data_IF_152515565173
#
_entry.id   IF_152515565173
#
_cell.length_a   1.000
_cell.length_b   1.000
_cell.length_c   1.000
_cell.angle_alpha   90.00
_cell.angle_beta   90.00
_cell.angle_gamma   90.00
#
_symmetry.space_group_name_H-M   'P 1'
#
loop_
_entity.id
_entity.type
_entity.pdbx_description
1 polymer ?
#
# COMPACT_ATOMS: atom_id res chain seq x y z
N UNK A 1 -1.82 -27.93 -3.70
CA UNK A 1 -3.59 -27.94 -4.43
C UNK A 1 -5.15 -27.41 -3.46
N UNK A 2 -4.51 -27.01 -2.26
CA UNK A 2 -5.49 -26.29 -1.22
C UNK A 2 -4.89 -24.55 -1.55
N UNK A 3 -4.24 -24.30 -2.10
CA UNK A 3 -3.82 -22.81 -2.51
C UNK A 3 -3.80 -22.44 -3.60
N UNK A 4 -4.01 -23.13 -4.52
CA UNK A 4 -4.66 -22.61 -5.99
C UNK A 4 -6.03 -22.51 -6.18
N UNK A 5 -6.59 -23.09 -5.42
CA UNK A 5 -8.13 -23.05 -5.63
C UNK A 5 -8.45 -21.72 -4.51
N UNK A 6 -7.87 -21.07 -3.36
CA UNK A 6 -7.68 -19.92 -2.98
C UNK A 6 -7.70 -18.94 -3.59
N UNK A 7 -6.36 -18.85 -4.47
CA UNK A 7 -6.12 -18.25 -5.37
C UNK A 7 -6.89 -17.50 -6.44
N UNK A 8 -7.43 -18.96 -7.07
CA UNK A 8 -8.69 -18.99 -8.11
C UNK A 8 -9.78 -18.18 -7.72
N UNK A 9 -10.14 -18.30 -6.26
CA UNK A 9 -11.83 -18.10 -5.66
C UNK A 9 -11.10 -16.06 -5.69
N UNK A 10 -9.84 -16.20 -4.69
CA UNK A 10 -9.84 -14.63 -5.35
C UNK A 10 -9.72 -13.88 -6.81
N UNK A 11 -9.20 -14.39 -7.72
CA UNK A 11 -9.39 -13.87 -9.19
C UNK A 11 -10.82 -13.74 -9.44
N UNK A 12 -11.72 -14.86 -9.60
CA UNK A 12 -12.99 -14.49 -9.38
C UNK A 12 -13.66 -13.62 -8.86
N UNK A 13 -13.32 -13.16 -7.72
CA UNK A 13 -14.26 -12.05 -6.76
C UNK A 13 -13.51 -10.83 -7.34
N UNK A 14 -12.46 -10.84 -7.50
CA UNK A 14 -11.64 -9.35 -8.31
C UNK A 14 -12.21 -8.97 -9.88
N UNK A 15 -12.62 -10.51 -10.54
CA UNK A 15 -13.41 -10.31 -11.79
C UNK A 15 -14.66 -9.47 -11.70
N UNK A 16 -15.53 -10.46 -10.92
CA UNK A 16 -16.85 -10.16 -10.76
C UNK A 16 -16.58 -8.28 -10.40
N UNK A 17 -15.92 -7.98 -9.16
CA UNK A 17 -15.54 -6.81 -8.70
C UNK A 17 -15.39 -5.55 -9.89
N UNK A 18 -14.45 -6.03 -10.59
CA UNK A 18 -14.24 -4.93 -12.16
C UNK A 18 -15.42 -5.11 -12.88
N UNK A 19 -15.78 -5.86 -12.94
CA UNK A 19 -17.39 -5.99 -13.97
C UNK A 19 -18.27 -5.19 -13.47
N UNK A 20 -18.40 -5.44 -12.58
CA UNK A 20 -19.66 -4.71 -11.69
C UNK A 20 -19.31 -2.93 -11.65
N UNK A 21 -18.35 -2.99 -11.82
CA UNK A 21 -17.76 -1.54 -11.16
C UNK A 21 -17.61 -0.84 -12.72
N UNK A 22 -17.34 -1.56 -13.81
CA UNK A 22 -17.37 -0.83 -15.25
C UNK A 22 -18.41 -1.02 -15.52
N UNK A 23 -19.34 -1.72 -15.68
CA UNK A 23 -20.75 -1.34 -15.73
C UNK A 23 -21.69 -0.48 -15.24
N UNK A 24 -21.56 -0.19 -13.80
CA UNK A 24 -22.00 1.01 -12.82
C UNK A 24 -21.57 2.66 -13.39
N UNK A 25 -20.10 2.28 -13.73
CA UNK A 25 -19.59 3.56 -14.23
C UNK A 25 -20.15 3.65 -16.09
N UNK A 26 -20.38 3.08 -16.47
CA UNK A 26 -20.76 2.72 -17.98
C UNK A 26 -21.98 3.40 -18.48
N UNK A 27 -23.04 3.65 -17.81
CA UNK A 27 -24.05 4.15 -18.15
C UNK A 27 -23.68 5.64 -17.81
N UNK A 28 -23.48 5.87 -16.93
CA UNK A 28 -23.16 7.55 -16.78
C UNK A 28 -22.20 8.20 -17.73
N UNK A 29 -21.22 7.58 -18.23
CA UNK A 29 -20.18 7.54 -19.00
C UNK A 29 -20.96 7.78 -20.60
N UNK A 30 -21.58 6.59 -20.91
CA UNK A 30 -22.59 6.54 -22.18
C UNK A 30 -23.62 7.94 -22.31
N UNK A 31 -24.14 8.08 -21.38
CA UNK A 31 -25.04 9.03 -21.17
C UNK A 31 -24.52 10.09 -21.27
N UNK A 32 -23.07 10.57 -20.67
CA UNK A 32 -22.75 12.04 -21.06
C UNK A 32 -22.10 11.99 -22.25
N UNK A 33 -21.44 11.35 -22.97
CA UNK A 33 -20.62 10.69 -24.49
C UNK A 33 -22.05 11.04 -25.54
N UNK A 34 -23.32 10.58 -25.00
CA UNK A 34 -24.15 10.51 -25.91
C UNK A 34 -25.40 11.76 -25.81
N UNK A 35 -25.33 12.46 -24.97
CA UNK A 35 -25.53 14.41 -24.66
C UNK A 35 -25.04 15.04 -25.72
N UNK A 36 -23.61 14.72 -25.16
CA UNK A 36 -22.49 15.47 -26.05
C UNK A 36 -22.83 15.43 -27.44
N UNK A 37 -23.00 14.10 -28.19
CA UNK A 37 -22.95 14.32 -29.43
C UNK A 37 -24.64 14.74 -30.16
N UNK A 38 -25.66 14.28 -29.41
CA UNK A 38 -27.13 15.18 -29.30
C UNK A 38 -26.49 16.12 -29.72
N UNK A 39 -26.22 17.25 -28.31
CA UNK A 39 -25.91 18.68 -28.85
C UNK A 39 -25.85 18.47 -30.18
N UNK A 40 -24.28 17.93 -30.74
CA UNK A 40 -23.95 18.28 -31.89
C UNK A 40 -25.15 18.32 -32.98
N UNK A 41 -25.67 16.84 -32.77
CA UNK A 41 -26.65 16.75 -34.16
C UNK A 41 -27.79 17.85 -34.33
N UNK A 42 -28.34 18.62 -32.81
CA UNK A 42 -29.05 19.12 -32.78
C UNK A 42 -28.53 20.47 -33.79
N UNK A 43 -27.55 21.19 -33.08
CA UNK A 43 -26.84 22.31 -33.70
C UNK A 43 -27.17 22.27 -35.43
N UNK A 44 -26.66 20.99 -36.16
CA UNK A 44 -26.67 21.07 -37.67
C UNK A 44 -27.98 20.99 -37.90
N UNK A 45 -28.86 19.87 -37.33
CA UNK A 45 -30.12 19.87 -37.86
C UNK A 45 -31.10 21.76 -37.51
N UNK A 46 -30.54 22.47 -36.51
CA UNK A 46 -30.98 23.68 -36.81
C UNK A 46 -29.93 24.96 -37.86
N UNK A 47 -29.41 24.39 -37.67
CA UNK A 47 -28.32 25.05 -38.74
C UNK A 47 -29.02 25.00 -40.24
N UNK A 48 -29.51 24.13 -40.22
CA UNK A 48 -30.55 23.48 -41.55
C UNK A 48 -31.42 23.79 -41.70
N UNK A 49 -32.34 24.46 -40.59
CA UNK A 49 -34.18 24.64 -40.26
C UNK A 49 -33.61 26.16 -40.47
N UNK A 50 -32.78 27.00 -39.73
CA UNK A 50 -32.95 28.29 -40.09
C UNK A 50 -32.36 28.86 -41.13
N UNK A 51 -31.16 28.20 -41.66
CA UNK A 51 -30.39 28.67 -42.89
C UNK A 51 -30.87 28.86 -44.40
N UNK A 52 -32.36 28.16 -44.05
CA UNK A 52 -33.16 28.07 -45.52
C UNK A 52 -32.10 27.68 -46.89
N UNK A 53 -33.03 27.34 -47.91
CA UNK A 53 -32.39 27.59 -49.45
C UNK A 53 -31.70 28.71 -49.52
N UNK A 54 -31.62 29.60 -49.41
CA UNK A 54 -30.72 31.05 -49.45
C UNK A 54 -29.56 30.75 -48.81
N UNK A 55 -28.91 30.32 -47.91
CA UNK A 55 -27.60 29.94 -47.83
C UNK A 55 -26.85 31.37 -47.59
N UNK A 56 -27.08 31.80 -46.06
CA UNK A 56 -26.52 33.08 -45.31
C UNK A 56 -25.20 32.41 -45.04
N UNK A 57 -23.77 33.34 -45.80
CA UNK A 57 -22.42 32.42 -45.55
C UNK A 57 -21.95 32.90 -44.69
N UNK A 58 -22.32 33.69 -43.26
CA UNK A 58 -22.29 33.77 -41.88
C UNK A 58 -22.67 32.84 -41.13
N UNK A 59 -23.64 31.90 -41.60
CA UNK A 59 -24.30 30.84 -41.11
C UNK A 59 -23.44 29.52 -41.11
N UNK A 60 -23.64 29.45 -42.21
CA UNK A 60 -22.01 28.45 -43.06
C UNK A 60 -20.79 28.39 -42.25
N UNK A 61 -20.41 29.88 -42.22
CA UNK A 61 -18.42 29.86 -41.07
C UNK A 61 -19.16 29.73 -40.23
N UNK A 62 -19.53 29.90 -39.38
CA UNK A 62 -20.27 29.72 -37.79
C UNK A 62 -20.83 28.30 -37.96
N UNK A 63 -21.09 27.27 -38.25
CA UNK A 63 -21.38 25.86 -38.61
C UNK A 63 -19.95 25.66 -38.82
N UNK A 64 -19.51 25.31 -39.83
CA UNK A 64 -17.90 25.18 -39.82
C UNK A 64 -16.99 24.96 -38.97
N UNK A 65 -16.98 26.57 -38.26
CA UNK A 65 -16.25 26.43 -36.57
C UNK A 65 -16.80 25.89 -35.58
N UNK A 66 -18.56 25.68 -35.72
CA UNK A 66 -18.84 24.81 -34.50
C UNK A 66 -18.57 22.81 -34.95
N UNK A 67 -18.22 22.94 -36.34
CA UNK A 67 -18.15 21.27 -36.58
C UNK A 67 -16.43 20.80 -36.02
N UNK A 68 -15.84 21.90 -36.35
CA UNK A 68 -14.77 21.44 -36.03
C UNK A 68 -13.89 22.22 -34.20
N UNK A 69 -14.79 22.77 -33.73
CA UNK A 69 -14.34 22.82 -32.15
C UNK A 69 -14.85 22.09 -31.23
N UNK A 70 -16.41 21.19 -31.59
CA UNK A 70 -16.76 20.63 -30.86
C UNK A 70 -15.89 19.31 -30.79
N UNK A 71 -15.33 18.74 -31.70
CA UNK A 71 -14.59 17.60 -31.01
C UNK A 71 -13.63 17.90 -30.59
N UNK A 72 -12.84 18.59 -30.01
CA UNK A 72 -11.91 19.39 -29.59
C UNK A 72 -12.34 19.48 -28.00
N UNK A 73 -13.67 19.82 -28.00
CA UNK A 73 -13.98 20.21 -26.61
C UNK A 73 -14.34 18.90 -26.12
N UNK A 74 -14.91 17.83 -26.83
CA UNK A 74 -16.08 16.53 -26.23
C UNK A 74 -14.38 15.88 -26.10
N UNK A 75 -13.01 16.06 -26.57
CA UNK A 75 -11.36 15.21 -26.33
C UNK A 75 -11.36 15.96 -25.17
N UNK A 76 -11.34 17.14 -24.92
CA UNK A 76 -11.06 18.01 -23.71
C UNK A 76 -11.70 17.59 -22.59
N UNK A 77 -12.77 17.55 -22.61
CA UNK A 77 -14.09 17.34 -21.91
C UNK A 77 -13.71 15.76 -20.79
N UNK A 78 -13.45 14.88 -21.80
CA UNK A 78 -13.76 13.38 -21.65
C UNK A 78 -12.03 13.28 -20.75
N UNK A 79 -10.96 13.81 -21.38
CA UNK A 79 -9.84 14.21 -20.25
C UNK A 79 -10.37 14.44 -18.88
N UNK A 80 -10.66 15.11 -18.86
CA UNK A 80 -10.99 15.56 -17.39
C UNK A 80 -12.00 15.23 -16.43
N UNK A 81 -12.85 14.18 -17.41
CA UNK A 81 -13.93 13.21 -16.54
C UNK A 81 -12.96 11.98 -16.35
N UNK A 82 -12.33 11.82 -17.35
CA UNK A 82 -11.18 10.48 -17.07
C UNK A 82 -9.90 10.73 -16.36
N UNK A 83 -9.81 12.06 -15.54
CA UNK A 83 -8.77 12.62 -14.81
C UNK A 83 -8.90 11.92 -13.43
N UNK A 84 -10.13 11.78 -13.03
CA UNK A 84 -10.59 11.17 -11.50
C UNK A 84 -9.61 9.75 -10.99
N UNK A 85 -9.64 9.09 -12.20
CA UNK A 85 -9.42 7.45 -11.85
C UNK A 85 -7.70 7.68 -11.53
N UNK A 86 -7.25 8.58 -12.46
CA UNK A 86 -5.76 8.68 -12.43
C UNK A 86 -5.15 9.14 -10.76
N UNK A 87 -6.29 10.29 -10.69
CA UNK A 87 -5.77 11.05 -8.94
C UNK A 87 -5.61 10.02 -7.75
N UNK A 88 -6.96 8.87 -8.39
CA UNK A 88 -7.58 7.92 -7.49
C UNK A 88 -5.72 7.06 -6.95
N UNK A 89 -5.14 6.66 -8.28
CA UNK A 89 -3.95 5.91 -8.10
C UNK A 89 -2.74 6.70 -7.41
N UNK A 90 -2.39 8.07 -8.17
CA UNK A 90 -1.76 8.84 -7.25
C UNK A 90 -2.09 8.90 -5.82
N UNK A 91 -3.33 8.94 -5.31
CA UNK A 91 -3.68 9.32 -3.95
C UNK A 91 -3.29 8.37 -3.05
N UNK A 92 -3.76 7.15 -3.88
CA UNK A 92 -3.08 5.70 -3.14
C UNK A 92 -1.45 5.22 -2.77
N UNK A 93 -0.92 5.46 -4.12
CA UNK A 93 0.27 5.12 -3.73
C UNK A 93 0.95 6.51 -2.76
N UNK A 94 0.41 7.55 -2.50
CA UNK A 94 1.23 8.70 -1.68
C UNK A 94 0.90 8.56 -0.62
N UNK A 95 -0.27 8.13 0.21
CA UNK A 95 -0.80 7.56 1.09
C UNK A 95 -0.10 6.06 1.66
N UNK A 96 0.51 5.08 0.76
CA UNK A 96 2.01 4.49 0.82
C UNK A 96 3.01 4.53 0.91
N UNK A 97 3.39 5.32 0.67
CA UNK A 97 4.74 6.66 0.82
C UNK A 97 4.80 6.96 1.90
N UNK A 98 3.97 7.60 2.36
CA UNK A 98 3.58 8.80 3.66
C UNK A 98 3.20 7.77 4.74
N UNK A 99 2.98 6.56 4.54
CA UNK A 99 2.38 5.55 5.67
C UNK A 99 3.82 4.61 6.22
N UNK A 100 5.08 4.77 4.89
CA UNK A 100 6.52 4.54 5.55
C UNK A 100 7.28 5.53 5.59
N UNK A 101 7.31 6.78 5.39
CA UNK A 101 7.63 8.01 6.01
C UNK A 101 7.30 8.80 7.53
N UNK A 102 6.29 8.23 7.45
CA UNK A 102 5.84 8.56 8.53
C UNK A 102 6.00 7.62 9.87
N UNK A 103 6.52 6.90 9.42
CA UNK A 103 7.00 5.77 10.98
C UNK A 103 7.82 6.34 11.39
N UNK A 104 7.73 6.00 13.09
CA UNK A 104 8.65 6.41 14.20
C UNK A 104 9.71 5.45 14.15
N UNK A 105 10.97 5.95 13.76
CA UNK A 105 12.08 4.99 14.07
C UNK A 105 11.42 4.64 15.76
N UNK A 106 12.15 3.24 15.87
CA UNK A 106 12.53 3.32 17.07
C UNK A 106 13.75 3.41 17.78
N UNK A 107 13.51 4.05 19.26
CA UNK A 107 14.27 5.04 19.88
C UNK A 107 15.42 4.66 20.31
N UNK A 108 16.63 5.49 20.02
CA UNK A 108 17.78 5.27 19.51
C UNK A 108 18.60 5.78 21.02
N UNK A 109 19.45 4.77 21.00
CA UNK A 109 20.22 5.07 22.69
C UNK A 109 21.18 6.26 21.91
N UNK A 110 21.78 7.39 22.65
CA UNK A 110 22.55 8.17 22.67
C UNK A 110 24.39 8.10 22.79
N UNK A 111 24.49 6.80 23.34
CA UNK A 111 25.73 6.52 24.00
C UNK A 111 25.96 4.94 23.96
N UNK A 112 26.96 4.74 23.22
CA UNK A 112 27.84 3.76 23.01
C UNK A 112 28.06 2.63 24.23
N UNK A 113 27.59 1.34 24.23
CA UNK A 113 27.66 0.66 25.58
C UNK A 113 29.13 -0.51 25.17
N UNK A 114 29.92 -0.60 26.17
CA UNK A 114 31.03 -1.13 25.62
C UNK A 114 30.72 -2.70 26.44
N UNK A 115 30.25 -3.60 25.65
CA UNK A 115 30.06 -5.45 25.89
C UNK A 115 31.04 -5.72 25.69
N UNK A 116 31.22 -6.83 27.21
CA UNK A 116 32.71 -7.58 27.28
C UNK A 116 32.61 -8.95 26.91
N UNK A 117 30.83 -9.17 27.44
CA UNK A 117 30.14 -10.60 27.22
C UNK A 117 28.95 -10.61 26.40
N UNK A 118 28.63 -11.87 25.38
CA UNK A 118 27.67 -12.19 24.71
C UNK A 118 26.82 -12.97 24.98
N UNK A 119 26.08 -12.95 26.23
CA UNK A 119 25.75 -13.69 26.70
C UNK A 119 24.29 -13.09 25.86
N UNK A 120 22.88 -13.59 26.22
CA UNK A 120 21.60 -13.05 25.66
C UNK A 120 20.77 -13.61 26.85
N UNK A 121 19.66 -12.61 27.64
CA UNK A 121 18.04 -12.56 28.66
C UNK A 121 17.46 -12.36 28.18
N UNK A 122 16.63 -12.87 28.20
CA UNK A 122 15.27 -12.23 27.83
C UNK A 122 14.53 -12.43 29.14
N UNK A 123 13.50 -11.56 30.08
CA UNK A 123 12.72 -11.35 31.14
C UNK A 123 11.43 -11.02 30.78
N UNK A 124 10.89 -12.21 31.48
CA UNK A 124 9.21 -11.72 30.96
C UNK A 124 8.51 -11.15 30.12
N UNK A 125 9.54 -11.19 28.54
CA UNK A 125 9.38 -10.95 27.45
C UNK A 125 8.01 -11.57 26.98
N UNK A 126 7.13 -10.26 26.73
CA UNK A 126 5.96 -10.48 25.93
C UNK A 126 5.63 -9.48 24.68
N UNK A 127 5.08 -9.69 23.71
CA UNK A 127 5.12 -9.11 22.13
C UNK A 127 3.65 -9.32 21.71
N UNK A 128 3.09 -8.07 21.21
CA UNK A 128 1.62 -8.01 20.36
C UNK A 128 2.29 -7.34 18.71
N UNK A 129 2.35 -7.58 17.63
CA UNK A 129 2.33 -7.08 16.98
C UNK A 129 0.54 -5.72 16.88
N UNK A 130 1.36 -4.32 16.07
CA UNK A 130 0.27 -3.61 16.64
C UNK A 130 -1.19 -3.58 15.97
N UNK A 131 -1.69 -4.97 15.06
CA UNK A 131 -2.89 -4.89 14.24
C UNK A 131 -3.32 -6.58 14.73
N UNK A 132 -2.54 -6.56 15.86
CA UNK A 132 -3.12 -8.50 16.54
C UNK A 132 -3.59 -8.32 17.44
N UNK A 133 -5.04 -9.53 17.58
CA UNK A 133 -5.84 -9.96 18.77
C UNK A 133 -5.11 -9.96 19.79
N UNK A 134 -3.78 -11.04 19.65
CA UNK A 134 -3.18 -12.13 20.67
C UNK A 134 -1.83 -11.52 20.39
N UNK A 135 -1.61 -11.78 21.80
CA UNK A 135 -0.08 -11.61 22.15
C UNK A 135 0.95 -12.82 20.96
N UNK A 136 1.74 -12.49 20.40
CA UNK A 136 2.96 -13.39 19.82
C UNK A 136 3.77 -14.41 20.55
N UNK A 137 4.28 -13.62 21.58
CA UNK A 137 5.12 -13.96 22.69
C UNK A 137 4.28 -13.94 23.97
N UNK A 138 4.44 -14.55 25.20
CA UNK A 138 4.09 -14.35 26.30
C UNK A 138 5.02 -14.70 27.26
N UNK A 139 5.49 -13.97 28.53
CA UNK A 139 6.41 -13.80 29.64
C UNK A 139 7.36 -14.71 29.08
N UNK A 140 7.95 -14.83 28.41
CA UNK A 140 8.87 -16.08 27.69
C UNK A 140 10.22 -15.46 28.68
N UNK A 141 10.47 -16.33 29.17
CA UNK A 141 12.58 -16.34 29.94
C UNK A 141 13.24 -17.35 29.39
N UNK A 142 14.16 -16.69 29.13
CA UNK A 142 15.58 -17.49 28.19
C UNK A 142 16.32 -16.89 28.51
N UNK A 143 17.52 -17.27 28.73
CA UNK A 143 19.15 -17.21 28.84
C UNK A 143 20.12 -18.06 27.71
N UNK A 144 20.79 -17.46 27.26
CA UNK A 144 22.03 -18.17 26.01
C UNK A 144 23.03 -17.37 26.80
N UNK A 145 23.76 -18.43 26.93
CA UNK A 145 25.05 -17.95 27.18
C UNK A 145 26.12 -18.34 26.30
N UNK A 146 27.31 -17.68 26.08
CA UNK A 146 27.69 -16.99 24.99
C UNK A 146 28.83 -18.56 24.98
N UNK A 147 28.55 -18.36 23.19
CA UNK A 147 29.12 -19.93 22.65
C UNK A 147 28.17 -21.02 22.81
N UNK A 148 26.99 -20.80 23.10
CA UNK A 148 26.08 -21.88 23.15
C UNK A 148 24.96 -21.82 21.83
N UNK A 149 24.54 -22.79 22.11
CA UNK A 149 23.77 -23.07 20.59
C UNK A 149 22.83 -23.80 20.72
N UNK A 150 21.84 -23.03 20.44
CA UNK A 150 20.33 -23.06 20.79
C UNK A 150 19.21 -23.37 19.99
N UNK A 151 18.59 -23.97 19.53
CA UNK A 151 17.70 -24.59 18.45
C UNK A 151 15.80 -24.15 19.20
N UNK A 152 15.43 -22.95 18.47
CA UNK A 152 14.30 -23.29 19.12
C UNK A 152 13.01 -23.92 18.17
N UNK A 153 12.15 -25.15 18.96
CA UNK A 153 11.45 -25.70 18.47
C UNK A 153 9.96 -25.58 18.43
N UNK A 154 9.06 -26.11 17.43
CA UNK A 154 7.69 -25.84 18.00
C UNK A 154 6.52 -25.65 16.23
N UNK A 155 5.28 -25.74 16.65
CA UNK A 155 4.32 -25.70 15.60
C UNK A 155 4.78 -24.29 14.62
N UNK A 156 4.38 -24.04 13.19
CA UNK A 156 4.08 -23.02 12.60
C UNK A 156 3.13 -22.30 13.55
N UNK A 157 3.94 -20.28 13.48
CA UNK A 157 3.37 -19.66 13.72
C UNK A 157 3.46 -19.68 15.52
N UNK A 158 4.45 -20.36 16.10
CA UNK A 158 4.73 -20.68 17.91
C UNK A 158 5.31 -19.18 18.22
N UNK A 159 6.13 -18.20 17.29
CA UNK A 159 6.39 -16.89 17.96
C UNK A 159 8.19 -17.60 17.43
N UNK A 160 8.54 -18.76 17.02
CA UNK A 160 9.85 -18.64 16.66
C UNK A 160 10.87 -17.52 15.84
N UNK A 161 10.08 -16.94 15.03
CA UNK A 161 10.41 -16.21 13.77
C UNK A 161 10.74 -14.68 15.16
N UNK A 162 9.23 -14.45 15.74
CA UNK A 162 9.06 -13.18 15.84
C UNK A 162 10.32 -13.39 17.27
N UNK A 163 10.56 -14.08 17.76
CA UNK A 163 11.42 -14.15 19.11
C UNK A 163 12.82 -13.77 18.91
N UNK A 164 13.58 -14.51 17.77
CA UNK A 164 14.76 -13.82 16.70
C UNK A 164 14.49 -13.00 16.42
N UNK A 165 13.44 -12.13 15.89
CA UNK A 165 13.62 -11.09 15.22
C UNK A 165 13.41 -9.53 16.57
N UNK A 166 12.90 -9.93 17.62
CA UNK A 166 13.26 -9.52 19.09
C UNK A 166 15.03 -9.18 19.53
N UNK A 167 14.92 -10.32 18.89
CA UNK A 167 16.67 -10.23 19.97
C UNK A 167 17.57 -9.55 18.95
N UNK A 168 16.88 -9.42 17.19
CA UNK A 168 18.06 -8.59 16.52
C UNK A 168 17.09 -7.59 17.02
N UNK A 169 16.29 -6.69 17.40
CA UNK A 169 15.63 -5.36 17.92
C UNK A 169 14.60 -4.94 16.38
N UNK A 170 14.69 -5.72 15.62
CA UNK A 170 13.63 -4.91 14.94
C UNK A 170 11.86 -4.33 15.29
N UNK A 171 11.83 -5.28 16.58
CA UNK A 171 10.51 -4.60 16.83
C UNK A 171 10.98 -4.28 18.47
N UNK A 172 10.53 -3.15 19.48
CA UNK A 172 10.91 -3.40 20.56
C UNK A 172 9.70 -4.37 21.43
N UNK A 173 9.78 -4.71 22.51
CA UNK A 173 9.14 -5.86 23.74
C UNK A 173 7.74 -4.63 24.22
N UNK A 174 6.61 -5.40 24.24
CA UNK A 174 5.47 -5.18 24.78
C UNK A 174 5.70 -4.87 26.08
N UNK A 175 5.95 -5.93 26.94
CA UNK A 175 6.74 -6.13 28.07
C UNK A 175 8.07 -6.98 28.49
N UNK A 176 8.60 -6.87 29.06
CA UNK A 176 10.13 -7.24 30.20
C UNK A 176 11.18 -6.33 28.94
N UNK A 177 11.92 -6.97 28.88
CA UNK A 177 13.36 -6.74 28.60
C UNK A 177 14.24 -7.77 27.78
N UNK A 178 14.96 -7.57 26.73
CA UNK A 178 16.22 -8.31 26.31
C UNK A 178 17.25 -7.97 26.34
N UNK A 179 18.57 -8.45 27.07
CA UNK A 179 19.69 -7.99 27.40
C UNK A 179 21.00 -8.95 26.25
N UNK A 180 21.77 -8.28 25.84
CA UNK A 180 22.97 -9.11 25.40
C UNK A 180 24.35 -7.91 26.39
N UNK A 181 25.14 -9.20 27.01
CA UNK A 181 26.15 -9.26 28.11
C UNK A 181 25.89 -8.25 29.19
N UNK A 182 24.58 -8.08 29.68
CA UNK A 182 23.76 -7.62 30.82
C UNK A 182 23.17 -6.35 30.83
N UNK A 183 23.12 -5.79 28.75
CA UNK A 183 23.04 -4.46 28.55
C UNK A 183 21.68 -4.76 27.76
N UNK A 184 20.55 -3.73 28.13
CA UNK A 184 19.14 -3.73 27.30
C UNK A 184 19.35 -3.19 25.98
N UNK A 185 18.99 -3.81 24.97
CA UNK A 185 19.60 -3.92 23.71
C UNK A 185 18.38 -2.62 23.21
N UNK A 186 17.45 -2.03 23.78
CA UNK A 186 16.84 -0.95 23.79
C UNK A 186 17.60 0.74 23.79
N UNK A 187 18.97 0.20 24.91
CA UNK A 187 20.09 1.07 25.10
C UNK A 187 21.27 0.62 24.58
N UNK A 188 21.36 0.60 23.48
CA UNK A 188 22.06 -0.26 22.43
C UNK A 188 21.87 1.33 21.24
N UNK A 189 23.32 1.49 20.58
CA UNK A 189 23.01 1.93 19.17
C UNK A 189 22.78 1.00 18.26
N UNK A 190 21.67 1.20 16.95
CA UNK A 190 21.49 0.05 15.98
C UNK A 190 22.33 -0.64 15.01
N UNK A 191 23.87 0.76 15.52
CA UNK A 191 25.01 0.14 14.42
C UNK A 191 25.82 -0.78 15.39
N UNK A 192 25.48 -0.58 16.50
CA UNK A 192 26.44 -2.07 17.51
C UNK A 192 25.60 -2.74 17.56
N UNK A 193 24.40 -2.91 18.01
CA UNK A 193 23.89 -4.12 17.90
C UNK A 193 23.94 -5.10 16.64
N UNK A 194 23.83 -4.09 15.37
CA UNK A 194 23.93 -4.97 13.88
C UNK A 194 25.35 -5.59 13.85
N UNK A 195 26.26 -5.12 14.58
CA UNK A 195 27.74 -5.51 14.59
C UNK A 195 28.18 -6.91 15.14
N UNK A 196 27.27 -6.87 16.14
CA UNK A 196 27.68 -8.22 17.34
C UNK A 196 26.05 -8.90 16.25
N UNK A 197 25.41 -9.23 15.62
CA UNK A 197 24.37 -9.74 15.60
C UNK A 197 24.82 -10.15 13.67
N UNK A 198 24.50 -11.74 13.61
CA UNK A 198 24.56 -12.35 12.33
C UNK A 198 22.90 -12.72 11.87
N UNK A 199 22.26 -12.08 10.97
CA UNK A 199 20.93 -12.35 10.74
C UNK A 199 20.78 -13.34 9.68
N UNK A 200 20.12 -14.21 9.55
CA UNK A 200 19.93 -14.84 7.85
C UNK A 200 18.46 -15.36 8.03
N UNK A 201 17.68 -14.71 7.17
CA UNK A 201 16.34 -14.56 7.13
C UNK A 201 16.00 -15.63 6.36
N UNK A 202 15.00 -16.71 6.30
CA UNK A 202 14.65 -17.77 6.32
C UNK A 202 13.83 -17.82 4.30
N UNK A 203 13.78 -16.48 4.14
CA UNK A 203 13.63 -16.38 2.69
C UNK A 203 14.73 -15.14 2.34
N UNK A 204 15.91 -15.82 1.69
CA UNK A 204 16.77 -14.60 0.95
C UNK A 204 15.82 -13.83 0.36
N UNK A 205 16.76 -12.57 0.47
CA UNK A 205 16.05 -11.06 -0.48
C UNK A 205 16.39 -11.32 -1.71
#
# INVERSE_FOLDING_TARGET
>A
VFSFKRFQTSIKKYEKWVIAYTLELMWPMVGFTTLINAIFAVLIGAAYWFGGAGGDPELLINLLFYIIITPVLTVTLNKIAYSGENQMLVEDSLNRIDSILNRKPLPEAEKEQNIREHSIALQNVSFRYENAERDALHQINLEIREGEHVAFVGPSGGGKTTLASLIARFYDTTEGKISIGGVDVRRMQPAELRAMLGYVPQKGV
#
